data_IF_074110823677
#
_entry.id   IF_074110823677
#
_cell.length_a   1.000
_cell.length_b   1.000
_cell.length_c   1.000
_cell.angle_alpha   90.00
_cell.angle_beta   90.00
_cell.angle_gamma   90.00
#
_symmetry.space_group_name_H-M   'P 1'
#
loop_
_entity.id
_entity.type
_entity.pdbx_description
1 polymer ?
#
# COMPACT_ATOMS: atom_id res chain seq x y z
N UNK A 1 15.52 -26.41 -10.96
CA UNK A 1 14.87 -25.56 -11.65
C UNK A 1 14.58 -24.41 -11.11
N UNK A 2 15.51 -23.40 -10.69
CA UNK A 2 13.86 -22.83 -9.85
C UNK A 2 13.23 -21.41 -11.11
N UNK A 3 11.97 -21.87 -10.63
CA UNK A 3 10.93 -21.05 -11.81
C UNK A 3 10.77 -19.83 -11.94
N UNK A 4 11.34 -19.58 -12.94
CA UNK A 4 11.43 -17.90 -13.16
C UNK A 4 9.64 -16.97 -12.54
N UNK A 5 10.05 -16.23 -12.23
CA UNK A 5 8.49 -15.11 -11.85
C UNK A 5 8.15 -14.80 -12.90
N UNK A 6 7.08 -15.26 -13.34
CA UNK A 6 6.11 -14.78 -14.75
C UNK A 6 5.79 -12.95 -14.83
N UNK A 7 5.99 -13.02 -15.86
CA UNK A 7 5.25 -12.01 -16.67
C UNK A 7 4.31 -11.54 -16.42
N UNK A 8 3.93 -9.67 -16.32
CA UNK A 8 2.26 -9.65 -16.24
C UNK A 8 1.67 -10.37 -17.29
N UNK A 9 2.23 -10.25 -18.16
CA UNK A 9 1.42 -11.03 -19.50
C UNK A 9 0.81 -12.11 -19.40
N UNK A 10 1.70 -12.98 -18.41
CA UNK A 10 1.31 -14.40 -18.43
C UNK A 10 0.96 -14.86 -17.16
N UNK A 11 0.37 -13.89 -16.48
CA UNK A 11 -0.59 -14.21 -15.24
C UNK A 11 -1.77 -14.01 -16.07
N UNK A 12 -2.45 -15.12 -15.87
CA UNK A 12 -3.93 -15.36 -16.52
C UNK A 12 -4.75 -14.42 -15.71
N UNK A 13 -6.25 -13.91 -16.45
CA UNK A 13 -7.07 -13.54 -15.55
C UNK A 13 -7.94 -14.29 -14.97
N UNK A 14 -8.63 -14.31 -13.83
CA UNK A 14 -9.94 -15.12 -13.04
C UNK A 14 -10.73 -15.25 -14.42
N UNK A 15 -11.57 -16.49 -14.18
CA UNK A 15 -12.28 -16.82 -15.00
C UNK A 15 -13.39 -16.92 -14.33
N UNK A 16 -13.91 -17.01 -13.00
CA UNK A 16 -14.85 -17.01 -12.04
C UNK A 16 -14.26 -15.69 -11.31
N UNK A 17 -15.57 -15.18 -10.18
CA UNK A 17 -15.27 -14.25 -9.11
C UNK A 17 -14.82 -14.67 -8.15
N UNK A 18 -13.95 -13.72 -7.64
CA UNK A 18 -13.00 -13.55 -6.74
C UNK A 18 -13.69 -13.82 -5.91
N UNK A 19 -13.13 -14.07 -4.23
CA UNK A 19 -13.88 -13.63 -3.26
C UNK A 19 -13.65 -12.62 -2.50
N UNK A 20 -14.58 -11.68 -2.39
CA UNK A 20 -14.55 -10.14 -1.79
C UNK A 20 -14.42 -9.30 -2.85
N UNK A 21 -14.45 -9.40 -4.27
CA UNK A 21 -14.18 -9.04 -5.25
C UNK A 21 -12.80 -8.38 -5.66
N UNK A 22 -11.69 -9.56 -5.11
CA UNK A 22 -10.56 -9.02 -4.97
C UNK A 22 -9.57 -8.98 -6.45
N UNK A 23 -9.43 -8.16 -6.91
CA UNK A 23 -8.35 -8.05 -8.03
C UNK A 23 -6.78 -7.58 -8.11
N UNK A 24 -6.20 -8.46 -8.46
CA UNK A 24 -4.29 -8.50 -8.37
C UNK A 24 -4.05 -6.74 -9.37
N UNK A 25 -3.59 -5.75 -8.88
CA UNK A 25 -3.24 -4.96 -9.68
C UNK A 25 -1.96 -4.47 -9.87
N UNK A 26 -0.81 -4.63 -8.72
CA UNK A 26 0.11 -5.17 -8.56
C UNK A 26 0.51 -6.51 -7.74
N UNK A 27 1.96 -6.74 -8.31
CA UNK A 27 2.93 -8.01 -7.77
C UNK A 27 4.10 -7.60 -7.75
N UNK A 28 4.39 -7.88 -6.11
CA UNK A 28 6.04 -7.73 -5.99
C UNK A 28 5.81 -5.89 -5.16
N UNK A 29 7.20 -5.78 -4.74
CA UNK A 29 6.95 -4.49 -4.04
C UNK A 29 8.82 -4.31 -4.50
N UNK A 30 9.21 -2.65 -4.65
CA UNK A 30 10.26 -2.41 -5.50
C UNK A 30 11.21 -2.21 -4.05
N UNK A 31 10.76 -2.71 -2.99
CA UNK A 31 11.32 -1.69 -1.69
C UNK A 31 12.26 -2.74 -1.08
N UNK A 32 11.92 -4.05 -1.00
CA UNK A 32 13.12 -4.95 -0.84
C UNK A 32 13.82 -4.95 0.39
N UNK A 33 12.32 -4.72 1.79
CA UNK A 33 12.34 -5.57 3.02
C UNK A 33 13.19 -6.58 3.54
N UNK A 34 14.12 -7.19 4.29
CA UNK A 34 14.62 -7.96 4.26
C UNK A 34 13.97 -9.10 4.69
N UNK A 35 13.03 -8.88 5.58
CA UNK A 35 11.53 -10.02 6.24
C UNK A 35 10.86 -9.97 5.31
N UNK A 36 10.71 -9.44 3.86
CA UNK A 36 9.81 -9.78 2.65
C UNK A 36 10.06 -11.13 2.26
N UNK A 37 9.16 -11.73 1.41
CA UNK A 37 9.97 -12.64 0.19
C UNK A 37 10.65 -12.06 -0.97
N UNK A 38 11.65 -12.45 -1.26
CA UNK A 38 12.57 -12.55 -2.19
C UNK A 38 11.48 -12.57 -3.56
N UNK A 39 10.99 -13.25 -3.42
CA UNK A 39 9.72 -13.48 -4.74
C UNK A 39 8.96 -12.49 -4.85
N UNK A 40 8.16 -10.96 -4.15
CA UNK A 40 7.78 -10.39 -3.74
C UNK A 40 9.14 -9.42 -4.61
N UNK A 41 10.50 -9.40 -4.82
CA UNK A 41 11.28 -7.88 -5.09
C UNK A 41 11.00 -7.90 -6.27
N UNK A 42 10.11 -8.32 -7.49
CA UNK A 42 10.10 -8.50 -9.10
C UNK A 42 9.08 -8.24 -9.19
N UNK A 43 8.84 -6.87 -9.09
CA UNK A 43 7.97 -5.30 -9.03
C UNK A 43 7.24 -5.11 -10.47
N UNK A 44 5.90 -5.51 -10.97
CA UNK A 44 5.32 -4.84 -11.92
C UNK A 44 3.73 -4.79 -11.27
N UNK A 45 3.16 -4.04 -12.55
CA UNK A 45 1.91 -3.51 -12.46
C UNK A 45 1.50 -4.55 -13.63
N UNK A 46 -0.30 -5.03 -13.33
CA UNK A 46 -0.84 -5.42 -14.19
C UNK A 46 -1.42 -4.88 -14.99
N UNK A 47 -1.76 -5.22 -16.34
CA UNK A 47 -2.13 -4.35 -17.34
C UNK A 47 -3.61 -4.22 -16.96
N UNK A 48 -4.04 -2.71 -17.24
CA UNK A 48 -5.08 -2.60 -17.18
C UNK A 48 -6.38 -3.07 -17.41
N UNK A 49 -5.96 -3.31 -18.97
CA UNK A 49 -7.32 -4.36 -19.92
C UNK A 49 -7.38 -5.68 -18.69
N UNK A 50 -6.21 -6.40 -18.16
CA UNK A 50 -6.53 -7.36 -17.16
C UNK A 50 -7.27 -6.92 -15.94
N UNK A 51 -6.76 -6.12 -15.33
CA UNK A 51 -6.95 -5.30 -14.12
C UNK A 51 -8.87 -5.23 -14.67
N UNK A 52 -9.18 -4.81 -15.30
CA UNK A 52 -11.26 -4.28 -15.77
C UNK A 52 -11.36 -5.48 -16.25
N UNK A 53 -10.98 -6.55 -16.95
CA UNK A 53 -11.66 -7.89 -17.25
C UNK A 53 -12.02 -8.85 -16.00
N UNK A 54 -11.27 -8.79 -14.92
CA UNK A 54 -11.35 -9.20 -13.63
C UNK A 54 -12.64 -8.67 -13.07
N UNK A 55 -12.57 -6.90 -12.85
CA UNK A 55 -13.78 -6.27 -12.73
C UNK A 55 -14.82 -6.60 -12.99
N UNK A 56 -15.30 -6.34 -14.05
CA UNK A 56 -16.37 -7.06 -15.06
C UNK A 56 -16.78 -8.40 -14.50
N UNK A 57 -15.95 -9.24 -14.34
CA UNK A 57 -16.43 -10.99 -13.90
C UNK A 57 -17.14 -10.66 -12.53
N UNK A 58 -16.06 -9.67 -11.91
CA UNK A 58 -16.80 -9.51 -10.40
C UNK A 58 -17.92 -9.23 -10.14
N UNK A 59 -17.97 -7.80 -11.03
CA UNK A 59 -19.52 -6.98 -10.82
C UNK A 59 -20.24 -7.99 -11.54
N UNK A 60 -20.71 -8.58 -12.66
CA UNK A 60 -21.41 -9.26 -13.40
C UNK A 60 -22.06 -10.59 -11.86
N UNK A 61 -21.04 -11.33 -11.39
CA UNK A 61 -21.15 -11.86 -10.28
C UNK A 61 -21.97 -10.94 -8.76
N UNK A 62 -22.63 -9.57 -9.38
CA UNK A 62 -22.97 -9.21 -8.37
C UNK A 62 -21.91 -8.14 -6.92
N UNK A 63 -20.73 -8.38 -7.35
CA UNK A 63 -19.77 -7.66 -6.86
C UNK A 63 -20.47 -6.42 -6.52
N UNK A 64 -20.46 -5.28 -4.95
CA UNK A 64 -20.38 -3.52 -5.06
C UNK A 64 -19.29 -3.09 -4.68
N UNK A 65 -18.06 -4.50 -4.64
CA UNK A 65 -16.64 -3.56 -4.14
C UNK A 65 -15.78 -4.68 -4.83
N UNK A 66 -14.98 -3.86 -5.51
CA UNK A 66 -13.77 -4.12 -5.71
C UNK A 66 -12.60 -4.01 -5.06
N UNK A 67 -11.60 -5.16 -4.02
CA UNK A 67 -10.76 -5.14 -3.32
C UNK A 67 -9.49 -4.94 -4.15
N UNK A 68 -8.50 -3.95 -4.15
CA UNK A 68 -7.20 -4.11 -5.23
C UNK A 68 -6.30 -4.73 -4.43
N UNK A 69 -5.62 -5.79 -4.81
CA UNK A 69 -4.43 -6.13 -3.77
C UNK A 69 -3.36 -6.11 -4.75
N UNK A 70 -2.27 -5.45 -3.66
CA UNK A 70 -0.92 -5.09 -3.78
C UNK A 70 -0.38 -5.59 -2.70
N UNK A 71 1.26 -5.13 -2.67
CA UNK A 71 1.56 -4.89 -1.85
C UNK A 71 2.09 -3.70 -1.40
N UNK A 72 1.72 -2.50 -2.61
CA UNK A 72 1.99 -1.09 -2.30
C UNK A 72 0.68 -0.69 -3.36
N UNK A 73 -0.69 -0.49 -3.23
CA UNK A 73 -1.61 -0.16 -3.99
C UNK A 73 -0.87 1.19 -4.90
N UNK A 74 -0.53 2.28 -3.99
CA UNK A 74 -0.16 3.81 -4.92
C UNK A 74 0.81 3.61 -5.59
N UNK A 75 1.96 2.34 -5.92
CA UNK A 75 2.78 1.59 -6.68
C UNK A 75 2.20 1.33 -8.20
N UNK A 76 0.97 1.38 -8.32
CA UNK A 76 0.10 0.46 -9.77
C UNK A 76 0.70 1.99 -10.83
N UNK A 77 1.42 0.96 -11.83
CA UNK A 77 1.73 2.01 -13.04
C UNK A 77 3.38 3.16 -12.60
N UNK A 78 3.99 2.55 -11.68
CA UNK A 78 5.03 3.41 -11.37
C UNK A 78 6.30 2.65 -11.61
N UNK A 79 7.17 3.51 -11.57
CA UNK A 79 8.70 2.57 -12.02
C UNK A 79 9.63 2.38 -11.12
N UNK A 80 9.73 1.39 -10.22
CA UNK A 80 10.30 1.21 -9.21
C UNK A 80 9.69 2.00 -8.18
N UNK A 81 10.44 3.02 -6.80
CA UNK A 81 9.54 3.81 -6.32
C UNK A 81 9.14 5.51 -6.89
N UNK A 82 9.03 5.35 -7.79
CA UNK A 82 8.62 6.36 -8.17
C UNK A 82 6.87 6.70 -8.94
N UNK A 83 6.21 7.07 -8.29
CA UNK A 83 4.56 7.17 -8.23
C UNK A 83 4.21 7.86 -9.40
N UNK A 84 3.35 6.86 -10.38
CA UNK A 84 2.40 7.37 -11.40
C UNK A 84 1.11 7.45 -11.00
N UNK A 85 0.98 9.01 -10.62
CA UNK A 85 -0.13 9.83 -10.33
C UNK A 85 -1.46 9.57 -11.23
N UNK A 86 -0.68 9.35 -12.67
CA UNK A 86 -2.19 9.45 -13.59
C UNK A 86 -2.40 7.95 -13.82
N UNK A 87 -1.37 6.66 -13.51
CA UNK A 87 -2.36 5.54 -13.90
C UNK A 87 -2.92 5.10 -12.73
N UNK A 88 -2.33 5.37 -11.27
CA UNK A 88 -3.51 5.66 -10.41
C UNK A 88 -4.90 6.37 -10.65
N UNK A 89 -4.64 7.21 -10.82
CA UNK A 89 -6.03 8.42 -11.02
C UNK A 89 -6.99 7.41 -12.01
N UNK A 90 -6.16 6.89 -13.46
CA UNK A 90 -6.67 6.46 -14.41
C UNK A 90 -7.18 4.38 -13.92
N UNK A 91 -6.86 3.93 -12.93
CA UNK A 91 -7.19 2.88 -12.28
C UNK A 91 -8.53 3.29 -11.76
N UNK A 92 -8.56 4.03 -10.76
CA UNK A 92 -9.36 4.58 -9.96
C UNK A 92 -10.77 4.89 -10.22
N UNK A 93 -10.77 5.99 -11.51
CA UNK A 93 -11.58 6.73 -12.35
C UNK A 93 -12.45 5.11 -13.07
N UNK A 94 -11.88 4.45 -13.84
CA UNK A 94 -12.36 3.22 -14.47
C UNK A 94 -13.05 2.52 -13.83
N UNK A 95 -13.01 1.96 -12.33
CA UNK A 95 -12.90 0.73 -11.89
C UNK A 95 -14.26 1.75 -11.06
N UNK A 96 -14.33 2.62 -10.70
CA UNK A 96 -15.55 4.12 -9.93
C UNK A 96 -16.70 3.59 -10.91
N UNK A 97 -16.09 3.57 -12.44
CA UNK A 97 -17.58 3.62 -13.06
C UNK A 97 -18.03 1.90 -13.11
N UNK A 98 -17.68 1.54 -12.56
CA UNK A 98 -18.04 -0.16 -12.62
C UNK A 98 -18.92 -0.47 -12.05
N UNK A 99 -17.67 -0.29 -10.06
CA UNK A 99 -18.66 -0.77 -8.97
C UNK A 99 -18.49 0.78 -7.82
N UNK A 100 -19.59 0.95 -7.09
CA UNK A 100 -20.19 2.49 -6.43
C UNK A 100 -18.94 2.35 -4.62
N UNK A 101 -17.86 1.01 -4.80
CA UNK A 101 -16.98 0.87 -3.81
C UNK A 101 -15.55 0.22 -4.35
N UNK A 102 -14.16 0.85 -3.77
CA UNK A 102 -13.20 0.43 -4.28
C UNK A 102 -12.35 0.15 -2.60
N UNK A 103 -12.11 -0.96 -2.51
CA UNK A 103 -10.80 -0.72 -0.91
C UNK A 103 -9.39 -1.57 -1.51
N UNK A 104 -8.89 -1.29 -0.75
CA UNK A 104 -7.29 -1.65 -0.85
C UNK A 104 -6.46 -2.54 0.56
N UNK A 105 -6.26 -3.38 0.02
CA UNK A 105 -5.54 -3.63 1.55
C UNK A 105 -4.36 -3.20 2.16
N UNK A 106 -3.07 -2.81 1.05
CA UNK A 106 -1.87 -2.25 1.72
C UNK A 106 -1.35 -1.03 0.66
N UNK A 107 -1.19 -0.08 1.29
CA UNK A 107 -0.49 1.16 0.83
C UNK A 107 0.94 1.18 1.88
N UNK A 108 1.81 2.17 1.54
CA UNK A 108 3.36 2.32 2.39
C UNK A 108 3.06 4.47 2.70
N UNK A 109 3.28 4.31 3.72
CA UNK A 109 3.58 5.88 4.42
C UNK A 109 4.43 6.96 3.12
N UNK A 110 5.67 6.16 3.03
CA UNK A 110 6.68 6.48 1.88
C UNK A 110 5.65 6.42 0.42
N UNK A 111 4.85 5.93 -0.12
CA UNK A 111 3.85 6.02 -1.07
C UNK A 111 2.60 7.05 -1.00
N UNK A 112 2.48 7.30 0.52
CA UNK A 112 1.17 8.35 0.47
C UNK A 112 2.45 10.05 0.28
N UNK A 113 2.68 9.95 0.83
CA UNK A 113 3.17 11.76 0.89
C UNK A 113 3.67 12.49 -0.04
N UNK A 114 4.34 11.88 -1.21
CA UNK A 114 4.59 12.00 -2.60
C UNK A 114 3.35 12.07 -3.41
N UNK A 115 2.20 11.49 -2.99
CA UNK A 115 0.82 11.27 -3.59
C UNK A 115 0.09 12.20 -2.97
N UNK A 116 0.24 12.98 -2.12
CA UNK A 116 -0.82 13.75 -1.32
C UNK A 116 -1.80 14.90 -2.10
N UNK A 117 -1.12 15.30 -3.27
CA UNK A 117 -2.32 15.62 -4.02
C UNK A 117 -3.61 15.42 -4.22
N UNK A 118 -3.43 13.67 -4.31
CA UNK A 118 -4.54 12.85 -5.27
C UNK A 118 -5.23 12.08 -4.27
N UNK A 119 -5.16 11.92 -3.04
CA UNK A 119 -5.34 11.02 -1.79
C UNK A 119 -6.75 11.34 -1.80
N UNK A 120 -7.13 12.62 -1.96
CA UNK A 120 -8.45 13.10 -1.16
C UNK A 120 -9.51 12.82 -2.53
N UNK A 121 -8.90 13.00 -3.96
CA UNK A 121 -10.20 12.30 -5.28
C UNK A 121 -9.65 10.61 -5.39
N UNK A 122 -8.85 9.77 -4.84
CA UNK A 122 -8.71 8.54 -5.15
C UNK A 122 -9.57 7.98 -3.73
N UNK A 123 -10.22 8.74 -2.68
CA UNK A 123 -10.90 8.61 -1.72
C UNK A 123 -12.20 8.53 -2.07
N UNK A 124 -12.23 10.09 -2.75
CA UNK A 124 -13.62 9.91 -3.55
C UNK A 124 -13.59 8.72 -4.28
N UNK A 125 -12.84 8.55 -5.87
CA UNK A 125 -13.38 7.46 -6.77
C UNK A 125 -13.82 6.23 -5.88
N UNK A 126 -13.23 6.13 -4.50
CA UNK A 126 -13.30 4.96 -4.19
C UNK A 126 -14.90 4.19 -3.50
N UNK A 127 -15.36 5.85 -3.23
CA UNK A 127 -16.27 5.80 -2.63
C UNK A 127 -17.10 5.41 -0.92
N UNK A 128 -15.61 6.08 -0.32
CA UNK A 128 -15.73 6.56 1.01
C UNK A 128 -15.05 8.05 1.51
N UNK A 129 -15.45 7.87 2.85
CA UNK A 129 -15.93 8.95 3.37
C UNK A 129 -15.72 9.26 5.18
N UNK A 130 -16.20 10.05 5.31
CA UNK A 130 -16.59 10.05 6.65
C UNK A 130 -17.27 8.83 7.76
N UNK A 131 -18.38 8.70 7.19
CA UNK A 131 -19.46 7.67 7.30
C UNK A 131 -18.87 6.44 6.92
N UNK A 132 -17.66 5.75 5.80
CA UNK A 132 -17.08 4.81 5.62
C UNK A 132 -15.72 4.78 5.39
N UNK A 133 -14.74 4.98 6.64
CA UNK A 133 -13.58 5.38 5.99
C UNK A 133 -12.75 3.74 5.45
N UNK A 134 -11.64 4.11 5.14
CA UNK A 134 -10.79 2.75 4.74
C UNK A 134 -9.69 2.15 6.08
N UNK A 135 -9.83 1.72 6.06
CA UNK A 135 -8.46 0.67 7.22
C UNK A 135 -7.64 -0.04 6.16
N UNK A 136 -6.44 0.16 5.69
CA UNK A 136 -5.37 0.08 5.05
C UNK A 136 -4.99 -1.02 5.54
N UNK A 137 -3.93 -1.46 5.45
CA UNK A 137 -2.72 -2.22 6.63
C UNK A 137 -1.17 -0.98 5.52
N UNK A 138 -0.67 -0.71 6.84
CA UNK A 138 0.44 -0.49 6.30
C UNK A 138 1.38 -0.34 7.55
N UNK A 139 2.30 -0.68 7.01
CA UNK A 139 3.46 -1.15 7.77
C UNK A 139 4.65 0.05 8.52
N UNK A 140 4.44 0.15 9.53
CA UNK A 140 5.45 1.12 10.64
C UNK A 140 6.61 0.56 10.43
N UNK A 141 6.38 -1.00 10.97
CA UNK A 141 7.64 -1.50 11.10
C UNK A 141 8.65 -1.18 12.87
N UNK A 142 9.01 -0.17 12.62
CA UNK A 142 9.76 0.30 13.92
C UNK A 142 9.97 1.83 13.53
N UNK A 143 10.35 2.55 14.79
CA UNK A 143 10.75 3.90 14.32
C UNK A 143 12.34 4.34 14.82
N UNK A 144 13.09 2.85 14.92
CA UNK A 144 14.41 3.16 14.82
C UNK A 144 15.01 3.51 13.58
N UNK A 145 15.32 4.76 12.95
CA UNK A 145 16.75 4.64 12.04
C UNK A 145 17.18 3.54 11.54
N UNK A 146 18.36 3.09 13.10
CA UNK A 146 19.14 2.04 12.95
C UNK A 146 18.90 0.75 12.34
N UNK A 147 17.45 0.56 13.05
CA UNK A 147 16.79 -0.87 12.26
C UNK A 147 16.17 -1.01 11.21
N UNK A 148 16.08 0.52 10.62
CA UNK A 148 15.20 0.97 9.32
C UNK A 148 16.51 0.91 8.68
N UNK A 149 17.46 1.57 8.58
CA UNK A 149 18.73 1.25 7.69
C UNK A 149 19.08 -0.22 7.56
N UNK A 150 18.96 -0.86 8.28
CA UNK A 150 20.12 -2.30 8.34
C UNK A 150 19.11 -3.25 7.60
N UNK A 151 17.56 -3.29 8.03
CA UNK A 151 16.48 -4.04 7.18
C UNK A 151 15.74 -4.12 6.53
N UNK A 152 15.42 -2.54 5.88
CA UNK A 152 14.65 -1.94 5.27
C UNK A 152 14.63 -0.40 4.70
N UNK A 153 15.89 -0.57 4.08
CA UNK A 153 16.20 0.90 3.67
C UNK A 153 15.33 0.95 2.62
N UNK A 154 15.14 0.30 1.82
CA UNK A 154 14.37 0.48 0.50
C UNK A 154 12.99 0.76 1.21
N UNK A 155 12.33 0.82 2.66
CA UNK A 155 10.67 1.04 3.16
C UNK A 155 10.90 2.41 2.89
N UNK A 156 11.63 3.41 3.22
CA UNK A 156 11.95 4.52 4.15
C UNK A 156 12.39 6.08 2.27
N UNK A 157 12.57 5.03 1.18
CA UNK A 157 12.74 5.57 -0.06
C UNK A 157 11.25 6.60 -0.43
N UNK A 158 11.73 7.50 -1.39
CA UNK A 158 13.49 8.19 -1.58
C UNK A 158 14.03 9.01 -0.10
N UNK A 159 13.19 8.96 0.61
CA UNK A 159 13.66 9.56 2.09
C UNK A 159 14.90 8.61 2.66
N UNK A 160 15.62 8.96 3.30
CA UNK A 160 16.50 8.38 4.50
C UNK A 160 15.68 7.60 5.16
N UNK A 161 16.59 6.78 6.04
CA UNK A 161 15.74 6.41 7.12
C UNK A 161 15.88 6.87 8.34
N UNK A 162 16.54 7.62 8.67
CA UNK A 162 16.60 8.61 9.59
C UNK A 162 15.16 9.47 9.58
N UNK A 163 14.66 9.57 8.30
CA UNK A 163 13.19 10.93 7.94
C UNK A 163 12.34 9.70 8.15
N UNK A 164 12.57 8.58 8.93
CA UNK A 164 11.14 7.82 8.66
C UNK A 164 10.25 8.10 9.88
N UNK A 165 10.75 8.80 11.29
CA UNK A 165 9.57 8.68 11.82
C UNK A 165 9.08 9.76 11.18
N UNK A 166 9.09 10.83 10.69
CA UNK A 166 8.62 11.96 10.07
C UNK A 166 8.02 11.77 8.93
N UNK A 167 8.21 10.82 8.25
CA UNK A 167 7.56 10.64 6.66
C UNK A 167 6.02 9.63 7.11
N UNK A 168 6.19 8.79 8.47
CA UNK A 168 4.93 8.12 9.07
C UNK A 168 4.41 9.08 9.77
N UNK A 169 4.51 10.03 10.75
CA UNK A 169 3.69 11.18 11.27
C UNK A 169 3.00 11.94 9.82
N UNK A 170 4.08 12.66 8.93
CA UNK A 170 3.00 13.25 7.65
C UNK A 170 2.00 12.59 7.02
N UNK A 171 3.11 11.08 6.36
CA UNK A 171 1.51 10.39 6.02
C UNK A 171 0.22 9.85 6.51
N UNK A 172 0.36 9.90 7.72
CA UNK A 172 -0.48 9.54 9.02
C UNK A 172 -1.52 10.46 8.77
N UNK A 173 -1.40 11.60 8.96
CA UNK A 173 -2.11 13.13 9.21
C UNK A 173 -3.05 13.04 7.91
N UNK A 174 -2.28 13.04 6.27
CA UNK A 174 -2.57 13.15 4.84
C UNK A 174 -3.63 12.04 5.02
N UNK A 175 -3.15 10.33 5.66
CA UNK A 175 -4.10 9.01 5.25
C UNK A 175 -5.15 9.78 6.59
N UNK A 176 -5.52 10.06 7.76
CA UNK A 176 -6.68 10.37 8.66
C UNK A 176 -7.25 11.78 7.86
N UNK A 177 -6.41 12.40 7.27
CA UNK A 177 -7.31 13.82 7.00
C UNK A 177 -8.46 13.29 5.52
N UNK A 178 -8.07 12.15 5.00
CA UNK A 178 -8.87 11.67 3.85
C UNK A 178 -9.27 10.59 4.28
N UNK A 179 -9.51 10.37 5.43
CA UNK A 179 -10.56 8.72 6.19
C UNK A 179 -9.99 7.52 5.38
N UNK A 180 -8.30 7.28 5.35
CA UNK A 180 -7.96 6.52 5.76
C UNK A 180 -7.03 5.76 7.27
N UNK A 181 -7.47 4.95 7.31
CA UNK A 181 -7.18 4.86 9.13
C UNK A 181 -5.92 3.38 9.06
N UNK A 182 -5.02 3.61 9.04
CA UNK A 182 -4.63 2.51 8.64
C UNK A 182 -3.83 1.81 10.17
N UNK A 183 -4.13 0.33 9.48
CA UNK A 183 -3.80 -0.40 10.50
C UNK A 183 -2.24 -0.73 10.39
N UNK A 184 -1.58 0.02 11.19
CA UNK A 184 -0.20 -0.41 11.67
C UNK A 184 0.64 -2.25 12.13
N UNK A 185 1.57 -1.95 11.14
CA UNK A 185 2.32 -3.34 11.99
C UNK A 185 3.49 -2.78 12.38
N UNK A 186 3.75 -3.37 13.43
CA UNK A 186 5.60 -3.48 14.12
C UNK A 186 6.21 -4.75 13.84
N UNK A 187 7.40 -4.77 13.96
CA UNK A 187 8.28 -5.71 14.16
C UNK A 187 8.98 -5.58 14.99
N UNK A 188 9.15 -6.45 16.22
CA UNK A 188 10.30 -6.46 17.73
C UNK A 188 11.05 -7.78 17.23
N UNK A 189 12.35 -7.76 17.91
CA UNK A 189 12.94 -9.21 18.09
C UNK A 189 13.62 -9.14 16.85
N UNK A 190 14.25 -7.73 16.39
CA UNK A 190 15.36 -7.94 15.02
C UNK A 190 16.66 -8.41 15.77
N UNK A 191 17.36 -9.36 15.26
CA UNK A 191 18.84 -10.39 15.43
C UNK A 191 19.32 -9.28 16.19
N UNK A 192 20.04 -7.87 16.26
CA UNK A 192 20.43 -6.58 16.98
C UNK A 192 19.77 -5.79 17.34
N UNK A 193 18.35 -6.23 17.95
CA UNK A 193 17.53 -4.75 18.20
C UNK A 193 18.30 -4.62 19.55
N UNK A 194 18.34 -3.13 20.16
CA UNK A 194 18.65 -2.84 21.28
C UNK A 194 17.41 -2.19 22.18
N UNK A 195 17.36 -2.09 23.21
CA UNK A 195 16.52 -1.45 24.04
C UNK A 195 15.99 0.18 23.81
N UNK A 196 16.91 0.90 23.42
CA UNK A 196 17.18 2.45 22.48
C UNK A 196 16.16 2.10 21.17
N UNK A 197 16.29 0.85 20.32
CA UNK A 197 15.48 1.16 18.72
C UNK A 197 13.91 0.48 19.58
N UNK A 198 13.90 -0.41 20.58
CA UNK A 198 12.27 0.10 21.38
C UNK A 198 11.92 0.85 21.39
N UNK A 199 12.68 1.54 22.22
CA UNK A 199 12.26 3.15 23.08
C UNK A 199 11.98 3.76 21.61
N UNK A 200 12.82 4.22 20.50
CA UNK A 200 12.44 4.87 19.33
C UNK A 200 11.13 4.69 18.81
N UNK A 201 11.10 2.96 18.87
CA UNK A 201 10.11 2.74 18.35
C UNK A 201 8.35 3.34 19.25
N UNK A 202 8.45 3.28 20.55
CA UNK A 202 7.89 3.44 21.29
C UNK A 202 7.16 5.00 21.49
N UNK A 203 8.78 5.78 21.39
CA UNK A 203 7.78 7.19 21.26
C UNK A 203 7.23 7.60 19.59
N UNK A 204 7.88 6.96 18.67
CA UNK A 204 7.26 7.21 17.49
C UNK A 204 5.44 6.94 17.35
N UNK A 205 5.70 5.82 18.27
CA UNK A 205 4.07 5.55 18.91
C UNK A 205 3.18 6.63 19.49
N UNK A 206 3.87 7.00 20.58
CA UNK A 206 3.42 8.13 21.52
C UNK A 206 3.22 9.42 20.88
N UNK A 207 4.28 9.46 19.88
CA UNK A 207 3.87 10.85 18.96
C UNK A 207 2.44 10.58 17.84
N UNK A 208 2.27 9.42 17.68
CA UNK A 208 1.23 8.92 16.68
C UNK A 208 -0.17 9.16 17.35
N UNK A 209 -0.10 8.46 19.04
CA UNK A 209 -0.95 8.57 20.02
C UNK A 209 -1.58 10.16 19.89
N UNK A 210 -0.48 11.04 20.46
CA UNK A 210 -0.16 12.10 21.00
C UNK A 210 -0.99 13.29 19.54
N UNK A 211 -0.77 13.15 18.18
CA UNK A 211 -1.29 12.98 17.23
C UNK A 211 -2.63 13.18 17.02
N UNK A 212 -3.37 12.24 17.50
CA UNK A 212 -4.46 11.35 18.02
C UNK A 212 -4.71 11.11 16.67
N UNK A 213 -3.90 10.32 15.97
CA UNK A 213 -3.99 9.24 14.63
C UNK A 213 -4.96 8.55 15.17
N UNK A 214 -5.51 8.20 14.29
CA UNK A 214 -6.89 6.97 13.83
C UNK A 214 -6.11 5.87 13.44
N UNK A 215 -5.81 4.61 14.26
CA UNK A 215 -4.88 3.81 12.90
C UNK A 215 -5.33 2.41 14.16
#
# INVERSE_FOLDING_TARGET
MAGEAPREDQIPPIVTPSRGGAVQVTRGCPRRCHFCSPTAWNFRSMPLSTIMKEVKINKLAGARNIDLIAEDVMLYGAKGININKEALLSLFKRISREVPSITFNHASFASVLPAKNIIRELTELSGHGADKPLFPQVGLESGSPRIMRKYMSGKSRPWRPEEWPQVVKEAMSIMNENYWYPCCTLIIGFPDETEDDIIRTLELVDDLRSMRAKA
#
